data_IF_219350771507
#
_entry.id   IF_219350771507
#
_cell.length_a   1.000
_cell.length_b   1.000
_cell.length_c   1.000
_cell.angle_alpha   90.00
_cell.angle_beta   90.00
_cell.angle_gamma   90.00
#
_symmetry.space_group_name_H-M   'P 1'
#
loop_
_entity.id
_entity.type
_entity.pdbx_description
1 polymer ?
#
# COMPACT_ATOMS: atom_id res chain seq x y z
N UNK A 1 -11.90 39.90 52.80
CA UNK A 1 -11.09 40.94 52.98
C UNK A 1 -11.33 42.76 52.27
N UNK A 2 -10.48 43.66 53.00
CA UNK A 2 -11.16 44.92 52.39
C UNK A 2 -10.08 45.44 51.82
N UNK A 3 -10.10 46.66 50.77
CA UNK A 3 -9.22 47.24 49.88
C UNK A 3 -9.44 48.48 50.02
N UNK A 4 -8.46 49.79 49.83
CA UNK A 4 -8.19 50.91 49.69
C UNK A 4 -8.58 52.12 50.91
N UNK A 5 -8.57 53.09 51.05
CA UNK A 5 -8.53 54.03 51.44
C UNK A 5 -10.00 53.79 52.60
N UNK A 6 -11.16 53.56 51.59
CA UNK A 6 -12.28 53.51 51.83
C UNK A 6 -12.90 51.98 52.02
N UNK A 7 -12.26 51.33 52.43
CA UNK A 7 -12.38 50.29 52.94
C UNK A 7 -13.62 49.28 51.99
N UNK A 8 -13.38 49.30 51.03
CA UNK A 8 -14.01 48.63 49.69
C UNK A 8 -14.43 46.85 49.91
N UNK A 9 -14.77 46.06 49.94
CA UNK A 9 -14.98 44.53 50.30
C UNK A 9 -14.31 44.02 49.01
N UNK A 10 -13.55 43.18 49.35
CA UNK A 10 -12.61 42.26 48.14
C UNK A 10 -13.55 41.14 47.36
N UNK A 11 -13.87 41.37 46.22
CA UNK A 11 -13.90 40.52 45.25
C UNK A 11 -15.65 39.81 45.40
N UNK A 12 -16.44 40.48 45.50
CA UNK A 12 -17.79 40.29 45.98
C UNK A 12 -18.58 40.45 44.34
N UNK A 13 -19.04 39.47 43.96
CA UNK A 13 -19.69 39.47 42.79
C UNK A 13 -21.13 39.84 43.22
N UNK A 14 -21.43 40.85 43.05
CA UNK A 14 -22.81 41.68 43.46
C UNK A 14 -24.16 40.97 42.83
N UNK A 15 -23.56 40.62 41.16
CA UNK A 15 -24.58 39.62 40.62
C UNK A 15 -24.78 38.21 40.67
N UNK A 16 -24.25 37.67 41.27
CA UNK A 16 -23.96 36.24 41.79
C UNK A 16 -24.49 35.76 43.24
N UNK A 17 -24.55 36.51 43.71
CA UNK A 17 -24.64 36.24 45.34
C UNK A 17 -23.78 35.60 46.10
N UNK A 18 -22.53 36.10 45.55
CA UNK A 18 -21.34 35.25 46.52
C UNK A 18 -20.71 35.89 47.25
N UNK A 19 -20.89 36.00 48.50
CA UNK A 19 -20.47 36.93 49.89
C UNK A 19 -19.14 36.51 50.37
N UNK A 20 -18.01 35.36 49.71
CA UNK A 20 -16.86 34.77 49.69
C UNK A 20 -16.37 35.32 48.86
N UNK A 21 -15.27 36.42 49.67
CA UNK A 21 -14.07 37.17 49.02
C UNK A 21 -13.34 36.24 47.93
N UNK A 22 -13.10 36.36 46.48
CA UNK A 22 -12.34 35.64 45.34
C UNK A 22 -13.23 33.82 45.41
N UNK A 23 -14.66 34.23 45.71
CA UNK A 23 -15.32 32.55 45.52
C UNK A 23 -14.81 32.07 46.60
N UNK A 24 -13.67 32.19 47.51
CA UNK A 24 -13.06 31.45 48.23
C UNK A 24 -12.19 30.54 47.68
N UNK A 25 -11.51 30.54 46.23
CA UNK A 25 -10.69 30.03 45.67
C UNK A 25 -9.42 30.81 45.33
N UNK A 26 -9.01 32.12 45.97
CA UNK A 26 -8.15 32.94 45.73
C UNK A 26 -7.79 33.51 46.89
N UNK A 27 -6.76 34.69 46.57
CA UNK A 27 -6.53 35.79 47.80
C UNK A 27 -6.58 37.01 46.95
N UNK A 28 -7.56 37.95 48.34
CA UNK A 28 -7.36 39.55 47.55
C UNK A 28 -6.22 40.19 48.18
N UNK A 29 -5.74 40.97 47.15
CA UNK A 29 -5.01 42.04 47.33
C UNK A 29 -5.72 42.91 48.22
N UNK A 30 -5.71 42.58 49.08
CA UNK A 30 -6.57 43.65 50.64
C UNK A 30 -5.17 44.68 51.07
N UNK A 31 -6.29 45.29 52.17
CA UNK A 31 -5.33 46.30 52.75
C UNK A 31 -5.48 47.77 52.11
N UNK A 32 -4.87 48.86 52.54
CA UNK A 32 -4.64 50.39 52.36
C UNK A 32 -4.08 50.54 50.96
N UNK A 33 -3.42 49.76 50.65
CA UNK A 33 -2.78 49.56 49.61
C UNK A 33 -2.73 48.69 48.67
N UNK A 34 -4.07 47.59 48.50
CA UNK A 34 -4.36 46.70 47.73
C UNK A 34 -4.84 47.31 46.81
N UNK A 35 -5.76 46.28 46.19
CA UNK A 35 -6.49 47.63 44.83
C UNK A 35 -7.79 46.18 44.25
N UNK A 36 -8.21 45.20 45.29
CA UNK A 36 -8.52 44.46 45.60
C UNK A 36 -8.74 43.16 44.39
N UNK A 37 -7.86 43.23 44.08
CA UNK A 37 -7.61 42.18 42.53
C UNK A 37 -7.44 40.60 43.60
N UNK A 38 -8.10 39.73 42.64
CA UNK A 38 -7.76 38.69 43.58
C UNK A 38 -6.50 37.57 42.49
N UNK A 39 -5.70 36.83 43.45
CA UNK A 39 -5.08 36.20 42.92
C UNK A 39 -5.36 34.75 42.95
N UNK A 40 -5.60 33.98 42.08
CA UNK A 40 -6.67 32.67 42.25
C UNK A 40 -5.92 32.04 42.46
N UNK A 41 -6.62 30.34 42.86
CA UNK A 41 -5.87 29.29 43.31
C UNK A 41 -5.55 28.30 41.86
N UNK A 42 -4.73 27.27 42.14
CA UNK A 42 -4.30 26.49 41.08
C UNK A 42 -5.56 25.72 40.57
N UNK A 43 -5.93 25.55 39.45
CA UNK A 43 -7.59 25.16 38.95
C UNK A 43 -8.85 26.21 38.87
N UNK A 44 -8.65 27.56 39.31
CA UNK A 44 -9.49 28.62 39.60
C UNK A 44 -8.96 29.78 37.96
N UNK A 45 -10.32 30.26 37.60
CA UNK A 45 -9.70 31.44 36.81
C UNK A 45 -11.21 32.59 37.03
N UNK A 46 -10.81 33.64 36.39
CA UNK A 46 -11.22 34.99 36.28
C UNK A 46 -11.56 35.86 37.59
N UNK A 47 -11.96 37.52 37.13
CA UNK A 47 -11.54 38.38 38.25
C UNK A 47 -11.65 38.03 39.44
N UNK A 48 -12.98 37.06 39.83
CA UNK A 48 -12.96 36.58 41.74
C UNK A 48 -12.70 35.72 41.85
N UNK A 49 -12.17 34.89 40.59
CA UNK A 49 -12.02 33.08 40.85
C UNK A 49 -13.27 32.38 40.52
N UNK A 50 -14.11 32.79 40.09
CA UNK A 50 -15.59 31.92 39.89
C UNK A 50 -15.65 31.17 39.07
N UNK A 51 -14.49 31.04 38.12
CA UNK A 51 -14.95 30.18 37.37
C UNK A 51 -13.75 28.96 37.86
N UNK A 52 -13.88 27.48 37.30
CA UNK A 52 -13.36 26.47 38.07
C UNK A 52 -13.06 25.47 36.68
N UNK A 53 -12.31 25.14 37.12
CA UNK A 53 -11.26 23.87 35.28
C UNK A 53 -11.20 22.95 35.89
N UNK A 54 -11.01 22.09 35.35
CA UNK A 54 -10.51 20.87 35.94
C UNK A 54 -9.28 20.67 36.05
N UNK A 55 -9.28 20.06 37.48
CA UNK A 55 -7.95 20.08 38.03
C UNK A 55 -7.25 18.46 38.50
N UNK A 56 -6.45 17.89 38.29
CA UNK A 56 -5.77 16.77 38.61
C UNK A 56 -4.21 17.12 39.39
N UNK A 57 -4.88 15.62 40.52
CA UNK A 57 -3.26 16.03 41.25
C UNK A 57 -2.34 15.68 41.44
N UNK A 58 -2.20 15.12 39.79
CA UNK A 58 -0.45 14.42 39.26
C UNK A 58 -0.65 15.48 38.01
N UNK A 59 -1.25 16.05 37.25
CA UNK A 59 -0.89 16.76 36.46
C UNK A 59 -1.03 18.33 36.25
N UNK A 60 -1.94 18.76 37.64
CA UNK A 60 -2.08 20.19 37.94
C UNK A 60 -3.92 20.24 37.01
N UNK A 61 -3.69 21.88 36.90
CA UNK A 61 -4.87 21.97 35.84
C UNK A 61 -4.62 22.22 34.80
N UNK A 62 -6.04 21.82 33.85
CA UNK A 62 -6.04 21.81 32.61
C UNK A 62 -5.32 20.71 32.53
N UNK A 63 -4.61 19.23 33.11
CA UNK A 63 -3.89 18.71 32.41
C UNK A 63 -2.62 18.85 32.39
N UNK A 64 -2.10 20.60 33.16
CA UNK A 64 -0.64 20.77 32.69
C UNK A 64 -0.45 21.10 31.31
N UNK A 65 -1.09 20.88 30.49
CA UNK A 65 -1.02 21.62 29.18
C UNK A 65 -2.43 22.53 28.70
N UNK A 66 -2.12 23.18 29.59
CA UNK A 66 -3.43 24.67 29.16
C UNK A 66 -3.59 25.43 30.29
N UNK A 67 -4.08 26.73 29.72
CA UNK A 67 -4.62 27.57 30.71
C UNK A 67 -6.19 27.52 31.29
N UNK A 68 -6.47 28.00 32.41
CA UNK A 68 -7.82 27.81 33.06
C UNK A 68 -8.05 29.43 32.52
N UNK A 69 -9.35 29.60 31.77
CA UNK A 69 -9.87 30.75 31.66
C UNK A 69 -11.14 30.35 31.76
N UNK A 70 -12.02 31.87 31.46
CA UNK A 70 -12.90 32.17 32.02
C UNK A 70 -14.40 30.93 31.56
N UNK A 71 -14.10 30.50 29.97
CA UNK A 71 -14.83 29.43 29.44
C UNK A 71 -14.56 27.80 29.91
N UNK A 72 -13.09 27.93 30.39
CA UNK A 72 -12.60 25.90 30.68
C UNK A 72 -11.06 26.46 30.78
N UNK A 73 -10.64 25.16 29.80
CA UNK A 73 -9.43 25.01 29.71
C UNK A 73 -9.29 25.26 28.10
N UNK A 74 -8.20 26.60 28.29
CA UNK A 74 -7.68 26.61 27.01
C UNK A 74 -5.92 26.17 26.52
N UNK A 75 -6.10 24.68 25.77
CA UNK A 75 -4.99 23.83 25.72
C UNK A 75 -4.24 24.61 24.53
N UNK A 76 -2.86 24.36 24.94
CA UNK A 76 -1.71 24.88 24.47
C UNK A 76 -1.45 24.13 22.97
N UNK A 77 -0.35 24.62 22.44
CA UNK A 77 -0.05 24.22 20.85
C UNK A 77 0.28 22.51 20.74
N UNK A 78 -0.72 22.10 20.01
CA UNK A 78 -0.45 20.49 19.90
C UNK A 78 -2.04 19.73 21.37
N UNK A 79 -2.01 20.10 21.51
CA UNK A 79 -3.16 19.73 22.77
C UNK A 79 -4.53 20.23 22.49
N UNK A 80 -5.39 19.05 23.09
CA UNK A 80 -6.49 19.73 22.40
C UNK A 80 -7.80 18.88 23.65
N UNK A 81 -8.69 19.59 24.08
CA UNK A 81 -9.71 18.77 24.91
C UNK A 81 -10.41 17.53 25.04
N UNK A 82 -10.60 16.95 26.09
CA UNK A 82 -10.81 15.58 25.90
C UNK A 82 -12.06 15.50 26.20
N UNK A 83 -12.88 15.22 26.02
CA UNK A 83 -14.35 15.26 25.66
C UNK A 83 -14.93 14.43 26.91
N UNK A 84 -14.18 13.79 27.52
CA UNK A 84 -14.70 13.36 28.61
C UNK A 84 -14.09 13.80 30.64
N UNK A 85 -12.35 14.45 30.32
CA UNK A 85 -12.06 14.92 31.38
C UNK A 85 -11.94 16.19 31.65
N UNK A 86 -12.41 16.82 30.36
CA UNK A 86 -12.33 18.47 30.20
C UNK A 86 -10.98 19.31 30.48
N UNK A 87 -9.93 18.28 30.18
CA UNK A 87 -8.56 18.55 30.45
C UNK A 87 -8.10 18.58 28.70
N UNK A 88 -6.59 19.22 28.52
CA UNK A 88 -5.86 19.59 27.76
C UNK A 88 -4.79 18.06 27.83
N UNK A 89 -5.47 16.76 27.60
CA UNK A 89 -5.08 15.74 27.79
C UNK A 89 -5.44 14.81 26.71
N UNK A 90 -5.60 15.18 25.73
CA UNK A 90 -5.38 14.44 24.43
C UNK A 90 -4.72 15.06 23.50
N UNK A 91 -3.81 14.49 22.47
CA UNK A 91 -3.42 15.29 21.13
C UNK A 91 -4.35 15.50 19.79
N UNK A 92 -4.21 17.25 19.87
CA UNK A 92 -5.16 17.86 18.68
C UNK A 92 -4.62 17.18 17.73
N UNK A 93 -6.20 16.38 16.60
CA UNK A 93 -5.88 15.80 15.52
C UNK A 93 -4.33 16.86 14.28
N UNK A 94 -4.07 15.62 13.67
CA UNK A 94 -2.53 16.13 13.19
C UNK A 94 -1.52 16.24 14.21
N UNK A 95 -1.37 16.46 15.62
CA UNK A 95 0.08 16.00 16.04
C UNK A 95 -0.28 14.78 17.57
N UNK A 96 1.37 13.81 17.28
CA UNK A 96 1.56 12.80 18.07
C UNK A 96 2.89 12.85 18.60
N UNK A 97 2.58 11.62 19.85
CA UNK A 97 3.62 11.51 20.62
C UNK A 97 2.91 11.83 21.64
N UNK A 98 3.90 11.23 22.77
CA UNK A 98 3.77 11.49 24.84
C UNK A 98 3.48 12.47 24.65
N UNK A 99 4.13 13.74 23.81
CA UNK A 99 3.79 14.91 24.30
C UNK A 99 3.00 15.52 23.56
N UNK A 100 2.45 15.33 22.56
CA UNK A 100 1.78 15.88 21.48
C UNK A 100 2.69 17.19 20.43
N UNK A 101 3.86 16.64 20.66
CA UNK A 101 4.65 17.88 19.85
C UNK A 101 4.96 17.60 18.57
N UNK A 102 5.43 16.26 18.08
CA UNK A 102 5.51 15.69 16.62
C UNK A 102 3.94 15.78 15.76
N UNK A 103 4.27 16.66 14.92
CA UNK A 103 3.06 17.05 13.79
C UNK A 103 3.32 16.07 12.38
N UNK A 104 2.19 15.52 12.41
CA UNK A 104 1.49 14.94 11.29
C UNK A 104 2.57 15.36 9.99
N UNK A 105 3.11 14.62 9.14
CA UNK A 105 3.20 14.91 7.62
C UNK A 105 2.17 15.31 7.21
N UNK A 106 2.30 16.04 5.84
CA UNK A 106 1.37 16.43 4.90
C UNK A 106 1.03 14.83 4.34
N UNK A 107 0.10 14.13 4.73
CA UNK A 107 -0.11 13.22 4.35
C UNK A 107 -1.04 13.23 3.28
N UNK A 108 -0.87 12.42 2.12
CA UNK A 108 -2.02 12.11 0.86
C UNK A 108 -3.48 12.14 0.87
N UNK A 109 -4.15 12.64 0.31
CA UNK A 109 -5.81 12.77 0.57
C UNK A 109 -6.38 12.16 1.28
N UNK A 110 -6.03 10.73 0.64
CA UNK A 110 -6.42 9.51 0.38
C UNK A 110 -5.74 8.71 1.95
N UNK A 111 -4.96 9.47 2.65
CA UNK A 111 -4.00 8.62 4.06
C UNK A 111 -4.63 9.10 4.91
N UNK A 112 -4.44 8.36 6.22
CA UNK A 112 -4.73 8.95 7.36
C UNK A 112 -3.32 9.13 8.22
N UNK A 113 -2.62 10.17 8.71
CA UNK A 113 -1.50 9.67 10.10
C UNK A 113 -2.21 9.31 11.06
N UNK A 114 -1.10 8.55 11.93
CA UNK A 114 -1.21 8.00 12.44
C UNK A 114 -0.90 9.40 13.82
N UNK A 115 -1.96 9.44 14.14
CA UNK A 115 -2.07 10.80 15.64
C UNK A 115 -2.26 10.61 16.55
N UNK A 116 -2.15 11.35 17.75
CA UNK A 116 -1.99 10.89 19.32
C UNK A 116 -1.36 10.64 20.02
N UNK A 117 -1.68 10.13 21.00
CA UNK A 117 -0.23 9.53 22.06
C UNK A 117 0.34 8.30 21.86
N UNK A 118 -0.24 7.68 21.37
CA UNK A 118 0.58 6.50 20.70
C UNK A 118 1.38 6.22 18.82
N UNK A 119 0.41 7.68 18.89
CA UNK A 119 1.19 8.02 17.42
C UNK A 119 2.43 7.88 17.10
N UNK A 120 2.92 7.50 16.06
CA UNK A 120 4.11 7.73 15.79
C UNK A 120 4.31 8.99 14.10
N UNK A 121 3.68 9.29 13.72
CA UNK A 121 3.51 10.39 12.93
C UNK A 121 3.64 10.04 11.43
N UNK A 122 3.57 8.53 11.02
CA UNK A 122 3.63 7.55 9.96
C UNK A 122 2.07 7.83 9.77
N UNK A 123 2.17 7.80 7.68
CA UNK A 123 0.93 8.36 7.10
C UNK A 123 0.30 6.36 6.91
N UNK A 124 -0.59 6.21 7.67
CA UNK A 124 -1.28 4.64 6.98
C UNK A 124 -1.87 4.78 5.76
N UNK A 125 -0.88 4.10 4.43
CA UNK A 125 -1.53 4.53 3.30
C UNK A 125 -2.94 3.07 2.48
N UNK A 126 -3.60 3.78 2.21
CA UNK A 126 -4.76 3.20 1.42
C UNK A 126 -3.93 2.05 0.74
N UNK A 127 -4.90 0.66 0.23
CA UNK A 127 -4.54 -0.31 -0.65
C UNK A 127 -4.03 0.21 -2.07
N UNK A 128 -2.86 -0.06 -2.50
CA UNK A 128 -2.55 1.15 -3.95
C UNK A 128 -1.65 2.37 -3.86
N UNK A 129 -0.90 2.23 -2.26
CA UNK A 129 -0.12 3.65 -2.51
C UNK A 129 0.69 3.15 -1.56
N UNK A 130 1.83 4.24 -1.20
CA UNK A 130 3.02 3.59 -0.85
C UNK A 130 4.19 5.13 -0.59
N UNK A 131 5.15 4.75 0.02
CA UNK A 131 6.08 6.31 0.91
C UNK A 131 5.29 6.81 1.68
N UNK A 132 6.67 7.18 2.45
CA UNK A 132 6.21 8.13 3.80
C UNK A 132 5.01 9.25 3.98
N UNK A 133 4.53 9.59 2.97
CA UNK A 133 3.44 10.03 2.49
C UNK A 133 1.90 9.71 2.01
N UNK A 134 2.58 8.31 1.60
CA UNK A 134 1.33 7.99 0.16
C UNK A 134 1.49 8.46 -0.91
N UNK A 135 2.63 9.32 -1.09
CA UNK A 135 2.27 10.30 -2.32
C UNK A 135 2.57 9.26 -3.75
N UNK A 136 3.01 7.75 -3.56
CA UNK A 136 3.08 6.96 -4.54
C UNK A 136 2.22 5.77 -4.79
N UNK A 137 1.63 6.12 -6.28
CA UNK A 137 0.51 5.01 -6.17
C UNK A 137 1.43 3.25 -6.74
N UNK A 138 0.70 2.10 -6.40
CA UNK A 138 1.67 0.90 -7.21
C UNK A 138 0.95 0.92 -8.39
N UNK A 139 1.93 0.31 -9.33
CA UNK A 139 1.17 0.05 -10.79
C UNK A 139 0.66 -0.69 -10.99
N UNK A 140 -0.47 -0.70 -11.59
CA UNK A 140 -1.40 -1.22 -12.23
C UNK A 140 -1.38 -1.72 -13.57
N UNK A 141 -2.49 -2.75 -14.36
CA UNK A 141 -2.27 -3.67 -15.02
C UNK A 141 -3.10 -2.79 -16.02
N UNK A 142 -3.41 -3.25 -17.31
CA UNK A 142 -3.56 -2.65 -18.41
C UNK A 142 -4.85 -2.36 -17.90
N UNK A 143 -6.07 -3.18 -17.49
CA UNK A 143 -7.42 -3.19 -16.72
C UNK A 143 -7.72 -2.19 -15.44
N UNK A 144 -6.64 -1.79 -14.62
CA UNK A 144 -6.21 -0.65 -13.68
C UNK A 144 -6.07 -1.70 -12.62
N UNK A 145 -5.93 -3.06 -12.55
CA UNK A 145 -6.03 -4.02 -11.28
C UNK A 145 -4.62 -3.38 -11.11
N UNK A 146 -4.53 -3.16 -9.52
CA UNK A 146 -2.99 -2.60 -8.16
C UNK A 146 -2.48 -4.20 -8.60
N UNK A 147 -1.32 -4.27 -9.28
CA UNK A 147 -0.09 -5.28 -9.54
C UNK A 147 -1.09 -6.79 -9.86
N UNK A 148 -1.87 -6.55 -10.79
CA UNK A 148 -2.59 -7.47 -11.18
C UNK A 148 -2.92 -8.84 -10.44
N UNK A 149 -1.33 -9.20 -10.82
CA UNK A 149 -1.44 -10.93 -10.28
C UNK A 149 -0.06 -11.12 -9.37
N UNK A 150 -0.36 -9.79 -8.39
CA UNK A 150 1.02 -10.05 -7.01
C UNK A 150 0.55 -8.92 -5.94
N UNK A 151 0.99 -9.01 -4.70
CA UNK A 151 1.08 -7.38 -4.02
C UNK A 151 1.93 -6.34 -4.12
N UNK A 152 1.39 -4.99 -3.83
CA UNK A 152 2.14 -4.15 -3.79
C UNK A 152 2.64 -4.05 -2.34
N UNK A 153 4.12 -4.61 -1.85
CA UNK A 153 5.00 -4.13 -1.27
C UNK A 153 5.55 -3.23 -0.91
N UNK A 154 5.97 -2.88 0.50
CA UNK A 154 6.61 -0.90 0.38
C UNK A 154 7.66 -1.50 1.50
N UNK A 155 8.66 -2.63 1.29
CA UNK A 155 9.28 -2.62 1.85
C UNK A 155 10.81 -1.40 1.55
N UNK A 156 11.22 -0.36 2.71
CA UNK A 156 12.13 0.45 2.38
C UNK A 156 11.99 1.55 1.35
N UNK A 157 10.36 1.82 1.49
CA UNK A 157 10.73 2.85 0.70
C UNK A 157 10.62 2.79 -1.54
N UNK A 158 10.68 1.47 -1.35
CA UNK A 158 10.86 1.71 -3.13
C UNK A 158 9.44 0.47 -3.23
N UNK A 159 8.67 1.52 -3.34
CA UNK A 159 7.20 0.55 -3.96
C UNK A 159 6.89 0.24 -5.26
N UNK A 160 7.25 -1.65 -5.10
CA UNK A 160 6.97 -2.21 -6.29
C UNK A 160 6.03 -3.09 -6.07
N UNK A 161 5.31 -4.11 -6.94
CA UNK A 161 4.83 -5.11 -7.28
C UNK A 161 5.90 -5.81 -6.75
N UNK A 162 5.19 -7.28 -5.84
CA UNK A 162 5.63 -8.42 -5.53
C UNK A 162 4.86 -9.25 -6.47
N UNK A 163 5.04 -9.88 -7.41
CA UNK A 163 4.50 -10.33 -8.13
C UNK A 163 4.00 -11.76 -8.08
N UNK A 164 3.22 -12.70 -8.11
CA UNK A 164 3.21 -14.35 -7.69
C UNK A 164 4.06 -15.10 -8.70
N UNK A 165 4.90 -15.66 -8.07
CA UNK A 165 6.11 -16.99 -8.16
C UNK A 165 5.51 -18.19 -8.14
N UNK A 166 3.94 -18.78 -8.11
CA UNK A 166 4.27 -19.85 -7.81
C UNK A 166 2.90 -20.80 -8.92
N UNK A 167 2.92 -21.96 -8.61
CA UNK A 167 1.82 -22.88 -9.39
C UNK A 167 0.46 -22.38 -9.47
N UNK A 168 -0.15 -22.34 -8.48
CA UNK A 168 -1.59 -21.84 -8.35
C UNK A 168 -1.75 -20.56 -8.54
N UNK A 169 -1.31 -19.57 -8.41
CA UNK A 169 -1.57 -18.14 -9.16
C UNK A 169 -0.48 -17.48 -9.93
N UNK A 170 0.46 -18.90 -10.87
CA UNK A 170 1.00 -18.18 -11.74
C UNK A 170 2.49 -17.28 -11.61
N UNK A 171 3.19 -17.78 -12.18
CA UNK A 171 4.72 -16.75 -12.64
C UNK A 171 4.50 -15.60 -13.53
N UNK A 172 4.01 -14.68 -12.84
CA UNK A 172 4.30 -12.91 -13.08
C UNK A 172 5.51 -12.26 -12.95
N UNK A 173 5.73 -11.63 -13.65
CA UNK A 173 6.89 -10.67 -14.20
C UNK A 173 6.16 -9.21 -14.54
N UNK A 174 6.97 -8.31 -14.42
CA UNK A 174 6.83 -7.02 -15.26
C UNK A 174 6.72 -5.68 -13.70
N UNK A 175 5.78 -4.53 -13.84
CA UNK A 175 6.37 -3.75 -13.18
C UNK A 175 4.83 -3.89 -12.19
N UNK A 176 3.68 -3.94 -13.05
CA UNK A 176 2.46 -4.35 -12.46
C UNK A 176 2.18 -6.19 -12.66
N UNK A 177 2.84 -6.63 -12.52
CA UNK A 177 2.71 -8.02 -12.77
C UNK A 177 1.83 -8.49 -13.85
N UNK A 178 2.05 -8.04 -15.13
CA UNK A 178 0.69 -8.35 -16.01
C UNK A 178 1.62 -8.89 -17.29
N UNK A 179 2.69 -9.61 -16.83
CA UNK A 179 3.56 -10.09 -18.08
C UNK A 179 3.44 -11.75 -17.19
N UNK A 180 3.57 -12.34 -18.05
CA UNK A 180 4.32 -13.92 -17.76
C UNK A 180 5.79 -14.35 -17.75
N UNK A 181 6.75 -14.73 -16.77
CA UNK A 181 8.13 -14.79 -16.29
C UNK A 181 8.33 -15.49 -17.55
N UNK A 182 9.83 -15.43 -18.42
CA UNK A 182 10.22 -16.16 -19.47
C UNK A 182 9.96 -17.62 -19.43
N UNK A 183 9.56 -18.37 -20.09
CA UNK A 183 8.94 -20.23 -19.76
C UNK A 183 7.89 -20.46 -19.62
N UNK A 184 7.24 -19.12 -19.13
CA UNK A 184 5.50 -19.93 -18.66
C UNK A 184 4.45 -18.54 -19.59
N UNK A 185 3.67 -19.20 -20.24
CA UNK A 185 2.84 -19.08 -20.62
C UNK A 185 1.33 -19.56 -20.19
N UNK A 186 0.18 -19.05 -21.07
CA UNK A 186 -1.78 -19.10 -20.80
C UNK A 186 -2.09 -17.86 -19.83
N UNK A 187 -3.34 -17.63 -20.05
CA UNK A 187 -3.62 -16.60 -19.29
C UNK A 187 -3.76 -16.61 -17.66
N UNK A 188 -3.15 -17.36 -17.13
CA UNK A 188 -2.71 -17.59 -15.31
C UNK A 188 -0.79 -18.03 -15.55
N UNK A 189 -0.16 -17.42 -16.78
CA UNK A 189 1.39 -17.83 -16.44
C UNK A 189 1.40 -18.63 -15.74
N UNK A 190 0.74 -19.79 -15.69
CA UNK A 190 1.45 -21.20 -15.11
C UNK A 190 1.83 -22.72 -16.09
N UNK A 191 1.18 -22.42 -17.28
CA UNK A 191 1.58 -23.28 -18.31
C UNK A 191 3.47 -23.03 -18.74
N UNK A 192 4.54 -24.82 -18.21
CA UNK A 192 5.42 -24.36 -18.73
C UNK A 192 5.63 -24.69 -19.86
N UNK A 193 7.09 -23.70 -20.83
CA UNK A 193 7.19 -24.22 -22.42
C UNK A 193 8.18 -25.49 -21.74
N UNK A 194 7.86 -26.38 -22.70
CA UNK A 194 8.72 -27.15 -23.07
C UNK A 194 10.10 -26.47 -23.11
N UNK A 195 11.45 -27.65 -22.60
CA UNK A 195 12.69 -27.20 -22.48
C UNK A 195 13.41 -28.62 -22.83
N UNK A 196 14.72 -28.08 -24.07
CA UNK A 196 15.38 -29.38 -24.17
C UNK A 196 16.79 -28.85 -23.79
N UNK A 197 17.76 -29.25 -23.21
CA UNK A 197 18.88 -29.25 -22.50
C UNK A 197 19.05 -27.69 -21.75
N UNK A 198 18.02 -27.65 -21.12
CA UNK A 198 17.66 -26.30 -20.34
C UNK A 198 17.16 -24.84 -21.38
N UNK A 199 17.30 -25.15 -22.59
CA UNK A 199 16.62 -24.11 -23.51
C UNK A 199 14.94 -24.36 -23.79
N UNK A 200 14.39 -23.47 -23.61
CA UNK A 200 12.97 -22.54 -24.44
C UNK A 200 13.10 -23.74 -25.63
N UNK A 201 12.49 -24.06 -25.73
CA UNK A 201 11.92 -24.92 -27.56
C UNK A 201 13.58 -25.15 -27.91
N UNK A 202 14.41 -25.39 -27.15
CA UNK A 202 15.82 -25.61 -27.61
C UNK A 202 16.49 -24.45 -28.31
N UNK A 203 15.74 -23.26 -27.87
CA UNK A 203 16.50 -22.13 -28.76
C UNK A 203 16.37 -21.70 -30.08
N UNK A 204 15.10 -22.83 -30.97
CA UNK A 204 15.00 -23.17 -32.37
C UNK A 204 13.46 -22.40 -32.07
N UNK A 205 12.44 -22.18 -31.31
CA UNK A 205 11.03 -21.99 -31.64
C UNK A 205 10.78 -21.01 -30.59
N UNK A 206 9.56 -20.74 -30.64
CA UNK A 206 9.34 -19.69 -30.16
C UNK A 206 8.12 -20.57 -29.12
N UNK A 207 7.84 -19.91 -27.67
CA UNK A 207 6.80 -20.43 -27.40
C UNK A 207 5.39 -19.53 -27.16
N UNK A 208 4.44 -20.66 -28.23
CA UNK A 208 3.28 -19.64 -27.69
C UNK A 208 2.46 -19.94 -26.83
N UNK A 209 1.01 -19.21 -26.80
CA UNK A 209 0.26 -19.50 -25.84
C UNK A 209 -0.42 -20.33 -25.21
N UNK A 210 -0.48 -21.23 -25.56
CA UNK A 210 -0.78 -22.85 -24.93
C UNK A 210 0.48 -23.18 -24.18
N UNK A 211 1.65 -23.08 -24.27
CA UNK A 211 2.95 -23.71 -24.23
C UNK A 211 3.34 -24.56 -24.56
N UNK A 212 3.19 -24.50 -26.12
CA UNK A 212 3.43 -25.38 -26.86
C UNK A 212 4.93 -24.48 -28.13
N UNK A 213 6.03 -25.26 -28.13
CA UNK A 213 6.53 -24.57 -29.38
C UNK A 213 6.82 -24.72 -30.71
N UNK A 214 6.19 -23.40 -31.51
CA UNK A 214 6.14 -22.99 -32.40
C UNK A 214 7.16 -22.73 -32.97
N UNK A 215 7.24 -22.60 -34.51
CA UNK A 215 7.67 -21.90 -35.31
C UNK A 215 9.52 -22.19 -35.55
N UNK A 216 9.22 -24.17 -35.44
CA UNK A 216 11.03 -23.92 -35.05
C UNK A 216 11.50 -24.11 -36.48
N UNK A 217 13.74 -23.25 -36.14
CA UNK A 217 13.57 -23.15 -37.23
C UNK A 217 15.21 -23.35 -36.60
N UNK A 218 15.94 -23.75 -37.98
CA UNK A 218 17.41 -24.16 -37.91
C UNK A 218 18.01 -22.74 -37.28
N UNK A 219 19.39 -23.30 -36.56
CA UNK A 219 20.19 -22.47 -36.07
C UNK A 219 21.28 -22.49 -37.22
N UNK A 220 22.46 -21.24 -37.23
CA UNK A 220 23.37 -21.09 -38.47
C UNK A 220 23.94 -22.50 -38.77
N UNK A 221 24.40 -23.17 -37.56
CA UNK A 221 25.55 -23.73 -36.88
C UNK A 221 24.64 -25.44 -37.12
N UNK A 222 23.54 -25.26 -38.26
CA UNK A 222 22.67 -26.64 -38.03
C UNK A 222 23.05 -27.46 -39.73
N UNK A 223 23.37 -29.00 -39.67
CA UNK A 223 23.05 -29.74 -40.80
C UNK A 223 21.77 -29.72 -41.11
N UNK A 224 20.82 -29.81 -40.57
CA UNK A 224 19.54 -30.35 -40.90
C UNK A 224 18.42 -28.92 -41.07
N UNK A 225 17.63 -28.62 -42.02
CA UNK A 225 16.71 -27.34 -42.80
C UNK A 225 15.52 -27.68 -41.73
N UNK A 226 15.45 -28.64 -41.12
CA UNK A 226 13.58 -28.73 -40.52
C UNK A 226 13.75 -29.60 -39.24
N UNK A 227 13.44 -28.73 -38.29
CA UNK A 227 13.06 -29.16 -36.87
C UNK A 227 11.92 -29.26 -36.50
N UNK A 228 11.73 -30.38 -35.25
CA UNK A 228 9.95 -30.48 -34.85
C UNK A 228 10.40 -31.02 -33.53
N UNK A 229 8.82 -31.24 -32.86
CA UNK A 229 9.25 -31.90 -31.63
C UNK A 229 8.30 -31.13 -30.26
N UNK A 230 7.79 -31.29 -29.81
CA UNK A 230 7.41 -30.73 -28.33
C UNK A 230 8.26 -29.55 -27.94
N UNK A 231 9.52 -29.80 -27.85
CA UNK A 231 10.70 -28.48 -27.34
C UNK A 231 11.24 -28.11 -28.94
N UNK A 232 11.09 -28.25 -30.05
CA UNK A 232 11.69 -28.22 -31.09
C UNK A 232 13.50 -29.00 -31.12
N UNK A 233 13.40 -30.24 -30.49
CA UNK A 233 14.10 -30.93 -30.01
C UNK A 233 14.90 -31.99 -31.15
N UNK A 234 14.36 -32.40 -32.08
CA UNK A 234 14.25 -33.11 -33.10
C UNK A 234 14.43 -32.45 -34.10
N UNK A 235 15.24 -33.06 -35.47
CA UNK A 235 15.56 -32.75 -36.83
C UNK A 235 15.69 -34.23 -38.13
N UNK A 236 15.67 -32.73 -39.07
CA UNK A 236 15.77 -33.96 -40.39
C UNK A 236 14.93 -35.03 -40.73
N UNK A 237 15.02 -36.13 -40.87
CA UNK A 237 13.34 -37.26 -41.77
C UNK A 237 12.66 -37.26 -40.32
N UNK A 238 13.28 -37.19 -39.30
CA UNK A 238 12.18 -37.68 -38.01
C UNK A 238 11.11 -36.57 -38.20
N UNK A 239 11.31 -35.96 -38.25
CA UNK A 239 10.33 -34.48 -38.32
C UNK A 239 9.02 -34.87 -39.60
N UNK A 240 9.33 -35.59 -40.68
CA UNK A 240 8.34 -36.22 -41.46
C UNK A 240 7.45 -37.13 -40.90
N UNK A 241 7.63 -37.93 -39.81
CA UNK A 241 7.53 -39.25 -39.43
C UNK A 241 6.52 -38.37 -38.57
N UNK A 242 6.61 -37.40 -38.28
CA UNK A 242 5.70 -37.23 -37.01
C UNK A 242 4.29 -36.47 -37.04
N UNK A 243 4.27 -36.14 -38.09
CA UNK A 243 2.66 -35.33 -38.89
C UNK A 243 1.98 -36.08 -39.94
N UNK A 244 2.42 -37.11 -40.53
CA UNK A 244 1.84 -38.02 -41.78
C UNK A 244 2.36 -39.01 -41.24
N UNK A 245 1.54 -40.44 -41.00
CA UNK A 245 2.10 -41.68 -40.85
C UNK A 245 0.86 -42.00 -41.92
N UNK A 246 1.16 -41.27 -42.93
CA UNK A 246 0.59 -41.93 -44.48
C UNK A 246 1.44 -43.38 -44.90
N UNK A 247 0.73 -44.58 -45.16
CA UNK A 247 1.65 -45.43 -46.16
C UNK A 247 2.12 -44.76 -47.52
N UNK A 248 3.32 -45.40 -47.50
CA UNK A 248 4.32 -45.16 -48.82
C UNK A 248 3.54 -44.98 -49.80
N UNK A 249 3.82 -43.58 -50.67
CA UNK A 249 2.46 -43.14 -52.04
C UNK A 249 1.60 -42.50 -51.32
N UNK A 250 1.45 -41.93 -50.21
CA UNK A 250 -0.03 -41.14 -49.65
C UNK A 250 0.70 -39.85 -48.63
N UNK A 251 -0.61 -38.94 -49.15
CA UNK A 251 -0.32 -37.18 -48.09
C UNK A 251 -2.04 -37.36 -48.21
N UNK A 252 -1.27 -36.03 -46.82
CA UNK A 252 -2.97 -35.34 -46.56
C UNK A 252 -3.18 -36.03 -45.35
N UNK A 253 -4.09 -34.85 -44.60
CA UNK A 253 -4.46 -35.39 -42.98
C UNK A 253 -4.92 -36.41 -42.56
N UNK A 254 -5.37 -37.30 -44.08
CA UNK A 254 -5.84 -38.68 -43.52
C UNK A 254 -5.63 -39.31 -44.53
N UNK A 255 -4.50 -39.55 -44.93
CA UNK A 255 -3.44 -40.61 -45.99
C UNK A 255 -4.32 -40.87 -47.35
N UNK A 256 -5.48 -40.08 -47.61
CA UNK A 256 -6.06 -40.87 -48.90
C UNK A 256 -5.68 -39.62 -50.30
N UNK A 257 -5.07 -38.81 -50.12
CA UNK A 257 -4.36 -38.54 -51.50
C UNK A 257 -3.18 -39.06 -52.09
N UNK A 258 -3.35 -39.72 -53.20
CA UNK A 258 -1.96 -40.30 -53.81
C UNK A 258 -0.63 -39.53 -54.39
N UNK A 259 0.15 -39.96 -53.85
CA UNK A 259 1.99 -39.44 -54.93
C UNK A 259 1.52 -38.86 -56.23
N UNK A 260 1.63 -37.61 -57.03
CA UNK A 260 1.96 -37.64 -57.95
C UNK A 260 2.70 -38.55 -58.72
N UNK A 261 2.44 -39.58 -59.45
CA UNK A 261 3.53 -40.59 -59.79
C UNK A 261 3.72 -42.15 -59.02
N UNK A 262 2.88 -42.11 -58.24
CA UNK A 262 2.82 -43.26 -57.06
C UNK A 262 2.41 -44.28 -57.75
N UNK A 263 2.64 -45.23 -58.07
CA UNK A 263 1.85 -46.67 -58.43
C UNK A 263 0.51 -47.30 -57.74
N UNK A 264 0.09 -48.02 -58.49
CA UNK A 264 -1.86 -48.06 -57.70
C UNK A 264 -1.68 -48.90 -56.56
N UNK A 265 -0.47 -49.19 -55.89
CA UNK A 265 -0.20 -50.47 -54.12
C UNK A 265 0.84 -49.16 -53.78
N UNK A 266 1.00 -48.33 -54.02
CA UNK A 266 2.07 -46.92 -53.27
C UNK A 266 3.43 -47.35 -53.85
N UNK A 267 3.96 -48.33 -54.09
CA UNK A 267 5.44 -48.78 -54.49
C UNK A 267 6.49 -47.67 -54.84
N UNK A 268 5.80 -47.33 -55.27
CA UNK A 268 6.92 -46.09 -56.32
C UNK A 268 6.80 -44.42 -56.42
N UNK A 269 6.93 -44.38 -54.64
CA UNK A 269 6.67 -42.68 -54.81
C UNK A 269 7.70 -41.82 -54.85
N UNK A 270 7.95 -41.20 -55.79
CA UNK A 270 9.20 -40.03 -56.79
C UNK A 270 10.30 -41.26 -57.48
N UNK A 271 10.44 -40.59 -58.29
CA UNK A 271 11.75 -41.02 -59.46
C UNK A 271 13.30 -40.79 -58.34
N UNK A 272 13.55 -40.67 -57.18
CA UNK A 272 14.74 -40.57 -56.26
C UNK A 272 15.25 -38.99 -56.53
N UNK A 273 13.87 -38.24 -56.41
CA UNK A 273 13.93 -36.80 -56.41
C UNK A 273 12.94 -36.05 -55.79
N UNK A 274 12.30 -36.37 -54.77
CA UNK A 274 11.46 -35.62 -53.69
C UNK A 274 10.75 -36.55 -52.82
N UNK A 275 10.15 -35.97 -51.90
CA UNK A 275 9.05 -36.26 -51.00
C UNK A 275 7.89 -35.99 -51.52
N UNK A 276 6.56 -36.57 -51.30
CA UNK A 276 5.62 -36.11 -51.11
C UNK A 276 5.34 -36.70 -49.42
#
# INVERSE_FOLDING_TARGET
GYYGGTCVECGVNHTANVTVSCSGRGTCSDGLSGDGSCTCDAGSAGTWCQFVCPFSNTTGSCGGHGTCTATGCACNTGWALNSTSGMCDSCKSGYYGSSCAGICPNCSAVSTCNDGFSGDGTCRCPYGHYGSTCQFACPRDGNGTVCGHGRCDHVGNVGGCTCHANRTHGFWTGTACDTCVSGFKGAMCNISCPTSNGTICAGRGECIGDGVCANCVALPTDFHWVWCGVACQQAGTICYDFQQQCPAGFWGTNCVSRCPGAAADGSNSCSGHGVC
#
